data_IF_321408420290
#
_entry.id   IF_321408420290
#
_cell.length_a   1.000
_cell.length_b   1.000
_cell.length_c   1.000
_cell.angle_alpha   90.00
_cell.angle_beta   90.00
_cell.angle_gamma   90.00
#
_symmetry.space_group_name_H-M   'P 1'
#
loop_
_entity.id
_entity.type
_entity.pdbx_description
1 polymer ?
#
# COMPACT_ATOMS: atom_id res chain seq x y z
N UNK A 1 14.71 -48.28 37.42
CA UNK A 1 13.75 -47.05 36.13
C UNK A 1 13.29 -45.93 36.73
N UNK A 2 14.40 -44.84 37.26
CA UNK A 2 14.35 -43.89 37.32
C UNK A 2 15.33 -42.84 37.03
N UNK A 3 15.00 -42.05 36.14
CA UNK A 3 15.01 -40.97 35.05
C UNK A 3 15.86 -39.60 35.80
N UNK A 4 16.81 -39.07 35.90
CA UNK A 4 17.72 -38.04 37.19
C UNK A 4 17.13 -37.23 35.55
N UNK A 5 16.44 -35.65 35.82
CA UNK A 5 16.31 -34.71 34.69
C UNK A 5 17.01 -33.68 35.19
N UNK A 6 18.40 -33.08 34.40
CA UNK A 6 19.01 -31.88 34.68
C UNK A 6 18.48 -30.99 34.00
N UNK A 7 18.18 -29.92 35.24
CA UNK A 7 17.60 -28.17 34.75
C UNK A 7 19.05 -27.65 34.86
N UNK A 8 19.63 -27.18 33.75
CA UNK A 8 21.11 -26.04 34.03
C UNK A 8 19.95 -24.71 34.04
N UNK A 9 20.31 -24.14 35.45
CA UNK A 9 19.93 -22.87 35.60
C UNK A 9 21.34 -22.01 35.29
N UNK A 10 21.26 -21.09 34.16
CA UNK A 10 22.64 -20.13 34.17
C UNK A 10 22.42 -18.84 34.50
N UNK A 11 22.64 -18.80 35.84
CA UNK A 11 22.82 -17.50 36.77
C UNK A 11 24.16 -17.05 36.13
N UNK A 12 23.68 -15.70 34.85
CA UNK A 12 24.86 -15.10 34.61
C UNK A 12 25.29 -13.56 35.48
N UNK A 13 26.30 -14.12 36.51
CA UNK A 13 26.93 -12.82 37.24
C UNK A 13 27.31 -12.04 36.19
N UNK A 14 26.78 -10.47 36.50
CA UNK A 14 26.51 -9.31 36.14
C UNK A 14 28.05 -8.69 37.09
N UNK A 15 28.98 -8.60 36.69
CA UNK A 15 30.10 -7.65 37.51
C UNK A 15 29.77 -6.66 37.42
N UNK A 16 29.33 -5.73 38.20
CA UNK A 16 29.57 -4.08 37.76
C UNK A 16 31.24 -3.64 38.11
N UNK A 17 31.58 -3.44 36.82
CA UNK A 17 32.99 -2.84 36.51
C UNK A 17 32.63 -1.21 36.26
N UNK A 18 32.56 -0.06 36.82
CA UNK A 18 33.02 0.95 36.57
C UNK A 18 34.17 1.74 35.46
N UNK A 19 33.91 1.60 34.03
CA UNK A 19 34.16 2.34 33.22
C UNK A 19 33.46 3.16 31.98
N UNK A 20 34.11 4.41 32.35
CA UNK A 20 33.81 5.34 30.75
C UNK A 20 32.20 5.19 30.42
N UNK A 21 31.33 6.75 30.20
CA UNK A 21 30.14 6.92 30.13
C UNK A 21 30.15 6.59 28.16
N UNK A 22 29.79 5.46 28.07
CA UNK A 22 29.27 5.27 26.75
C UNK A 22 27.76 5.15 26.34
N UNK A 23 26.81 5.41 26.24
CA UNK A 23 25.81 5.54 25.73
C UNK A 23 25.64 5.08 24.46
N UNK A 24 25.07 3.52 24.72
CA UNK A 24 24.89 2.42 23.54
C UNK A 24 23.02 2.71 23.30
N UNK A 25 23.10 3.25 22.11
CA UNK A 25 21.76 3.22 21.62
C UNK A 25 21.17 1.74 20.65
N UNK A 26 20.35 1.27 21.28
CA UNK A 26 19.84 0.06 20.68
C UNK A 26 18.44 0.19 20.10
N UNK A 27 17.91 -0.21 18.75
CA UNK A 27 17.01 -0.07 18.32
C UNK A 27 16.54 -1.06 17.61
N UNK A 28 14.88 -1.42 18.19
CA UNK A 28 14.67 -2.68 17.69
C UNK A 28 13.88 -2.63 16.42
N UNK A 29 14.80 -4.00 15.42
CA UNK A 29 14.47 -4.11 14.23
C UNK A 29 13.27 -5.17 13.90
N UNK A 30 12.23 -4.87 13.07
CA UNK A 30 11.58 -5.55 13.10
C UNK A 30 11.30 -6.34 11.39
N UNK A 31 12.38 -6.14 10.90
CA UNK A 31 13.02 -6.95 9.89
C UNK A 31 13.72 -8.36 10.12
N UNK A 32 14.42 -8.09 11.14
CA UNK A 32 14.65 -9.38 12.39
C UNK A 32 14.04 -9.71 13.02
N UNK A 33 12.49 -9.67 12.87
CA UNK A 33 12.05 -10.50 13.64
C UNK A 33 11.59 -10.05 15.44
N UNK A 34 11.81 -8.75 15.75
CA UNK A 34 12.00 -7.54 16.92
C UNK A 34 12.73 -7.59 17.45
N UNK A 35 14.35 -8.19 17.22
CA UNK A 35 15.65 -8.36 17.76
C UNK A 35 15.78 -7.10 17.76
N UNK A 36 16.51 -6.76 18.99
CA UNK A 36 17.07 -5.85 19.52
C UNK A 36 18.60 -5.29 18.34
N UNK A 37 19.11 -4.41 18.02
CA UNK A 37 20.23 -4.17 17.48
C UNK A 37 20.79 -2.97 17.66
N UNK A 38 22.06 -2.78 18.01
CA UNK A 38 22.53 -1.39 18.24
C UNK A 38 23.07 -1.11 17.17
N UNK A 39 22.43 -0.07 17.30
CA UNK A 39 22.56 1.31 15.92
C UNK A 39 23.30 2.48 16.16
N UNK A 40 23.88 2.82 17.38
CA UNK A 40 25.49 3.79 17.28
C UNK A 40 25.74 3.56 18.84
N UNK A 41 26.57 4.13 18.54
CA UNK A 41 27.69 4.43 19.79
C UNK A 41 27.74 6.09 19.81
N UNK A 42 27.31 6.20 21.23
CA UNK A 42 27.58 8.04 21.41
C UNK A 42 28.86 8.37 22.10
N UNK A 43 30.12 8.70 21.06
CA UNK A 43 31.11 9.48 21.74
C UNK A 43 30.99 10.96 21.78
N UNK A 44 31.21 11.65 22.86
CA UNK A 44 31.04 12.83 22.99
C UNK A 44 31.72 13.87 22.09
N UNK A 45 32.42 13.59 21.42
CA UNK A 45 33.22 14.62 20.17
C UNK A 45 33.11 14.37 19.22
N UNK A 46 32.04 15.30 18.00
CA UNK A 46 31.74 14.99 16.84
C UNK A 46 32.75 16.30 16.39
N UNK A 47 33.93 16.51 15.46
CA UNK A 47 34.34 16.96 14.62
C UNK A 47 33.68 17.40 13.82
N UNK A 48 33.06 19.04 13.56
CA UNK A 48 32.34 19.78 12.77
C UNK A 48 33.27 19.87 11.37
N UNK A 49 33.28 18.88 10.55
CA UNK A 49 33.76 19.14 9.56
C UNK A 49 33.10 18.19 8.36
N UNK A 50 32.35 18.39 7.14
CA UNK A 50 31.40 18.18 6.24
C UNK A 50 32.19 16.92 5.50
N UNK A 51 32.42 15.68 6.21
CA UNK A 51 32.83 14.93 4.95
C UNK A 51 32.16 14.61 3.57
N UNK A 52 32.29 14.81 2.21
CA UNK A 52 32.08 14.73 1.18
C UNK A 52 31.79 13.11 1.11
N UNK A 53 30.35 13.33 0.42
CA UNK A 53 30.01 11.44 0.59
C UNK A 53 30.27 11.06 -1.04
N UNK A 54 30.69 10.36 -1.63
CA UNK A 54 31.48 9.71 -2.80
C UNK A 54 30.25 9.63 -3.91
N UNK A 55 28.83 10.79 -4.29
CA UNK A 55 28.36 10.62 -4.72
C UNK A 55 28.31 11.98 -5.92
N UNK A 56 28.97 12.62 -5.38
CA UNK A 56 29.26 14.03 -6.29
C UNK A 56 29.96 13.84 -7.61
N UNK A 57 29.73 13.28 -8.78
CA UNK A 57 29.71 13.56 -9.69
C UNK A 57 28.71 12.89 -10.90
N UNK A 58 27.63 13.58 -11.21
CA UNK A 58 27.64 13.57 -12.85
C UNK A 58 26.48 14.65 -12.97
N UNK A 59 26.51 16.01 -13.67
CA UNK A 59 25.69 17.01 -14.37
C UNK A 59 24.86 16.77 -15.53
N UNK A 60 24.14 15.82 -15.52
CA UNK A 60 23.60 14.94 -16.84
C UNK A 60 22.34 14.43 -16.50
N UNK A 61 21.46 14.82 -15.18
CA UNK A 61 20.58 14.38 -15.30
C UNK A 61 19.18 15.50 -15.13
N UNK A 62 19.52 16.52 -14.59
CA UNK A 62 18.39 17.69 -14.51
C UNK A 62 17.55 18.20 -14.94
N UNK A 63 18.19 17.37 -16.25
CA UNK A 63 16.74 18.69 -17.93
C UNK A 63 15.62 17.08 -17.79
N UNK A 64 16.08 15.67 -17.47
CA UNK A 64 15.06 14.59 -17.60
C UNK A 64 14.11 15.11 -16.09
N UNK A 65 15.33 15.34 -14.94
CA UNK A 65 14.28 15.84 -13.98
C UNK A 65 13.37 16.79 -14.18
N UNK A 66 13.33 17.80 -14.31
CA UNK A 66 13.24 18.80 -14.11
C UNK A 66 11.79 18.89 -15.33
N UNK A 67 11.98 18.13 -16.63
CA UNK A 67 10.97 17.95 -17.73
C UNK A 67 9.72 16.80 -16.88
N UNK A 68 10.34 16.04 -16.07
CA UNK A 68 9.46 15.15 -15.19
C UNK A 68 8.48 15.77 -14.24
N UNK A 69 9.38 16.91 -13.72
CA UNK A 69 8.07 17.76 -12.22
C UNK A 69 7.24 18.65 -13.36
N UNK A 70 8.09 19.09 -14.53
CA UNK A 70 7.01 20.00 -14.96
C UNK A 70 5.75 19.50 -15.48
N UNK A 71 6.04 18.16 -16.14
CA UNK A 71 4.67 17.33 -16.97
C UNK A 71 4.34 16.96 -15.52
N UNK A 72 4.31 16.79 -14.27
CA UNK A 72 3.88 16.23 -13.41
C UNK A 72 2.97 17.54 -12.64
N UNK A 73 3.31 19.19 -12.53
CA UNK A 73 2.67 19.83 -12.03
C UNK A 73 1.84 20.50 -13.31
N UNK A 74 1.19 19.62 -14.52
CA UNK A 74 0.74 20.41 -15.79
C UNK A 74 -0.84 19.56 -15.78
N UNK A 75 -0.78 18.11 -15.01
CA UNK A 75 -2.08 17.65 -15.04
C UNK A 75 -2.77 17.90 -13.76
N UNK A 76 -3.99 18.77 -14.13
CA UNK A 76 -4.59 19.31 -13.03
C UNK A 76 -5.31 18.01 -12.12
N UNK A 77 -5.24 17.97 -10.56
CA UNK A 77 -5.47 17.27 -10.00
C UNK A 77 -7.39 17.04 -10.04
N UNK A 78 -7.71 16.16 -11.26
CA UNK A 78 -8.79 15.64 -11.88
C UNK A 78 -8.63 14.50 -10.92
N UNK A 79 -9.62 14.09 -10.41
CA UNK A 79 -10.22 12.49 -9.66
C UNK A 79 -9.99 11.48 -10.73
N UNK A 80 -9.65 10.33 -10.75
CA UNK A 80 -9.39 9.15 -11.44
C UNK A 80 -11.16 8.96 -11.87
N UNK A 81 -11.45 8.52 -12.99
CA UNK A 81 -12.81 8.23 -13.56
C UNK A 81 -13.85 7.33 -12.98
N UNK A 82 -12.56 6.20 -12.09
CA UNK A 82 -13.41 5.29 -11.17
C UNK A 82 -13.62 5.71 -9.49
N UNK A 83 -13.40 7.45 -9.29
CA UNK A 83 -13.42 7.94 -8.48
C UNK A 83 -14.99 7.86 -8.38
N UNK A 84 -16.01 7.60 -7.05
CA UNK A 84 -17.14 8.07 -7.42
C UNK A 84 -17.59 9.58 -6.66
N UNK A 85 -18.56 10.09 -8.31
CA UNK A 85 -19.38 11.39 -8.12
C UNK A 85 -20.11 11.31 -6.70
N UNK A 86 -19.61 11.90 -5.79
CA UNK A 86 -20.50 11.92 -4.71
C UNK A 86 -21.61 12.34 -5.02
N UNK A 87 -22.71 11.29 -5.16
CA UNK A 87 -24.34 11.18 -4.96
C UNK A 87 -24.20 11.74 -3.23
N UNK A 88 -24.93 13.01 -3.16
CA UNK A 88 -25.73 12.95 -2.20
C UNK A 88 -25.70 11.70 -1.46
N UNK A 89 -25.05 11.60 -0.25
CA UNK A 89 -26.11 10.21 0.59
C UNK A 89 -27.07 10.81 1.20
N UNK A 90 -28.02 10.55 0.91
CA UNK A 90 -29.41 10.96 1.35
C UNK A 90 -29.26 10.86 2.64
N UNK A 91 -29.21 12.58 3.05
CA UNK A 91 -29.30 12.80 4.76
C UNK A 91 -30.92 12.59 4.81
N UNK A 92 -31.02 11.84 5.63
CA UNK A 92 -32.71 11.34 6.18
C UNK A 92 -32.74 12.23 7.27
N UNK A 93 -33.78 13.54 6.83
CA UNK A 93 -34.13 14.19 7.74
C UNK A 93 -34.33 13.71 8.86
N UNK A 94 -34.49 13.22 9.89
CA UNK A 94 -35.23 12.76 10.86
C UNK A 94 -34.60 11.98 12.39
N UNK A 95 -33.53 12.65 12.16
CA UNK A 95 -32.39 12.04 13.27
C UNK A 95 -31.78 12.52 13.60
N UNK A 96 -31.50 14.19 14.23
CA UNK A 96 -31.30 15.35 14.85
C UNK A 96 -31.02 14.83 16.36
N UNK A 97 -31.69 13.52 17.43
CA UNK A 97 -31.88 13.61 18.10
C UNK A 97 -30.42 12.54 18.96
N UNK A 98 -29.63 11.82 17.92
CA UNK A 98 -29.00 10.86 18.78
C UNK A 98 -27.24 11.23 18.29
N UNK A 99 -27.44 12.20 17.11
CA UNK A 99 -26.22 12.66 16.16
C UNK A 99 -24.90 12.51 17.11
N UNK A 100 -25.15 13.35 18.18
CA UNK A 100 -23.62 13.99 19.22
C UNK A 100 -23.21 11.87 19.68
N UNK A 101 -24.30 11.47 20.21
CA UNK A 101 -23.56 10.28 21.64
C UNK A 101 -23.30 9.47 19.69
N UNK A 102 -23.18 9.29 18.14
CA UNK A 102 -23.08 8.56 17.45
C UNK A 102 -21.04 9.18 17.05
N UNK A 103 -21.54 10.55 17.00
CA UNK A 103 -20.34 10.95 17.32
C UNK A 103 -18.81 10.76 18.21
N UNK A 104 -19.92 10.67 19.51
CA UNK A 104 -18.87 10.07 20.38
C UNK A 104 -18.01 8.95 20.24
N UNK A 105 -19.44 8.16 19.64
CA UNK A 105 -18.65 6.87 19.14
C UNK A 105 -17.76 6.49 18.26
N UNK A 106 -17.91 7.24 17.32
CA UNK A 106 -16.92 7.62 16.04
C UNK A 106 -15.39 7.72 16.82
N UNK A 107 -15.37 8.88 17.49
CA UNK A 107 -14.28 9.11 18.27
C UNK A 107 -14.12 8.87 19.22
N UNK A 108 -14.37 8.20 19.92
CA UNK A 108 -13.85 6.78 21.06
C UNK A 108 -13.16 5.42 19.82
N UNK A 109 -13.90 5.02 18.92
CA UNK A 109 -13.16 4.16 18.55
C UNK A 109 -12.16 4.30 17.30
N UNK A 110 -11.44 5.99 17.10
CA UNK A 110 -10.64 6.28 16.39
C UNK A 110 -9.56 6.44 17.60
N UNK A 111 -10.35 6.61 18.58
CA UNK A 111 -9.24 6.79 20.11
C UNK A 111 -8.20 5.13 19.61
N UNK A 112 -8.95 4.15 20.08
CA UNK A 112 -8.80 3.19 20.73
C UNK A 112 -7.81 2.55 19.59
N UNK A 113 -8.51 3.02 18.17
CA UNK A 113 -7.84 2.05 17.09
C UNK A 113 -6.26 2.91 17.27
N UNK A 114 -5.91 4.25 17.48
CA UNK A 114 -4.46 5.09 16.97
C UNK A 114 -3.91 4.13 18.92
N UNK A 115 -4.20 4.04 19.90
CA UNK A 115 -3.67 3.81 21.11
C UNK A 115 -3.31 2.44 20.73
N UNK A 116 -3.72 1.04 20.22
CA UNK A 116 -3.62 0.07 19.97
C UNK A 116 -2.43 0.34 18.72
N UNK A 117 -2.39 0.88 17.87
CA UNK A 117 -1.26 1.47 17.05
C UNK A 117 -0.36 1.90 17.67
N UNK A 118 -0.16 2.70 18.34
CA UNK A 118 0.91 3.06 19.58
C UNK A 118 0.99 2.22 20.11
N UNK A 119 0.18 1.39 20.73
CA UNK A 119 1.15 -0.47 21.50
C UNK A 119 1.62 -1.44 20.51
N UNK A 120 1.90 -1.00 18.90
CA UNK A 120 2.41 -1.79 18.23
C UNK A 120 1.51 -2.74 17.58
N UNK A 121 0.17 -2.48 17.84
CA UNK A 121 -0.87 -3.49 17.16
C UNK A 121 -1.29 -2.74 15.73
N UNK A 122 -1.51 -3.78 15.09
CA UNK A 122 -2.15 -3.45 13.75
C UNK A 122 -3.90 -2.87 14.01
N UNK A 123 -4.31 -1.65 13.15
CA UNK A 123 -5.60 -1.52 12.78
C UNK A 123 -6.30 -2.69 12.56
N UNK A 124 -7.66 -2.75 12.79
CA UNK A 124 -8.40 -3.97 12.44
C UNK A 124 -8.66 -3.33 11.30
N UNK A 125 -9.50 -4.43 10.79
CA UNK A 125 -10.52 -4.53 9.57
C UNK A 125 -11.72 -4.56 10.18
N UNK A 126 -11.86 -5.17 11.05
CA UNK A 126 -13.72 -5.06 11.89
C UNK A 126 -13.51 -3.16 12.29
N UNK A 127 -12.11 -2.58 13.09
CA UNK A 127 -12.19 -1.58 13.66
C UNK A 127 -12.55 -0.46 12.18
N UNK A 128 -12.17 -0.92 11.19
CA UNK A 128 -12.38 0.09 9.82
C UNK A 128 -13.89 -0.15 9.19
N UNK A 129 -14.34 -1.15 9.12
CA UNK A 129 -15.90 -1.28 8.90
C UNK A 129 -16.74 -0.81 10.07
N UNK A 130 -16.84 -1.05 10.80
CA UNK A 130 -17.42 -0.34 12.11
C UNK A 130 -17.70 0.93 11.94
N UNK A 131 -16.19 1.76 12.35
CA UNK A 131 -16.03 3.40 11.50
C UNK A 131 -17.06 3.73 10.93
N UNK A 132 -16.57 3.25 9.63
CA UNK A 132 -16.79 3.97 8.04
C UNK A 132 -18.73 3.19 8.28
N UNK A 133 -19.59 1.74 9.44
CA UNK A 133 -20.97 1.56 9.07
C UNK A 133 -21.40 2.89 10.08
N UNK A 134 -20.79 3.49 11.63
CA UNK A 134 -21.26 4.33 12.05
C UNK A 134 -21.60 6.11 11.21
N UNK A 135 -20.16 5.99 10.64
CA UNK A 135 -20.17 7.05 9.54
C UNK A 135 -21.09 7.33 8.84
N UNK A 136 -21.86 6.30 7.79
CA UNK A 136 -22.35 6.35 6.80
C UNK A 136 -23.85 6.27 7.49
N UNK A 137 -24.17 5.67 8.18
CA UNK A 137 -25.57 5.26 8.61
C UNK A 137 -25.99 6.31 9.49
N UNK A 138 -25.39 7.39 10.16
CA UNK A 138 -25.72 8.59 11.22
C UNK A 138 -24.99 9.71 10.75
N UNK A 139 -24.44 9.82 9.46
CA UNK A 139 -24.13 10.98 8.97
C UNK A 139 -22.76 11.95 9.81
N UNK A 140 -22.26 10.79 10.47
CA UNK A 140 -21.01 11.75 11.32
C UNK A 140 -19.76 11.47 10.78
N UNK A 141 -18.41 12.25 10.86
CA UNK A 141 -17.60 12.73 10.80
C UNK A 141 -16.39 12.21 12.02
N UNK A 142 -15.60 11.21 11.86
CA UNK A 142 -14.73 10.93 13.01
C UNK A 142 -13.91 12.17 12.78
N UNK A 143 -13.37 12.68 13.89
CA UNK A 143 -12.22 13.83 14.25
C UNK A 143 -10.69 13.12 14.35
N UNK A 144 -10.21 13.29 13.52
CA UNK A 144 -8.34 12.87 13.79
C UNK A 144 -7.68 13.98 13.53
N UNK A 145 -6.59 14.27 14.65
CA UNK A 145 -6.04 15.37 14.97
C UNK A 145 -4.67 15.21 14.29
N UNK A 146 -4.08 14.49 13.92
CA UNK A 146 -2.93 14.15 13.12
C UNK A 146 -3.45 14.13 11.97
N UNK A 147 -2.42 14.65 10.54
CA UNK A 147 -2.81 14.11 9.57
C UNK A 147 -1.81 12.29 9.31
N UNK A 148 -0.97 12.45 9.99
CA UNK A 148 -0.58 10.86 9.57
C UNK A 148 -1.36 10.02 10.65
N UNK A 149 -1.85 10.13 11.75
CA UNK A 149 -2.66 9.20 12.06
C UNK A 149 -4.02 8.82 11.02
N UNK A 150 -4.87 10.49 10.11
CA UNK A 150 -5.71 10.03 9.01
C UNK A 150 -5.07 9.32 7.85
N UNK A 151 -3.56 9.89 7.92
CA UNK A 151 -2.90 8.80 6.13
C UNK A 151 -2.76 7.28 6.74
N UNK A 152 -2.29 7.27 8.35
CA UNK A 152 -2.24 5.68 8.44
C UNK A 152 -3.23 5.06 8.88
N UNK A 153 -4.60 5.61 8.86
CA UNK A 153 -5.44 4.83 8.93
C UNK A 153 -6.34 4.53 7.40
N UNK A 154 -5.98 5.36 7.01
CA UNK A 154 -6.48 5.58 5.13
C UNK A 154 -6.30 4.20 4.53
N UNK A 155 -4.67 4.20 4.50
CA UNK A 155 -3.44 2.80 3.94
C UNK A 155 -3.97 1.54 4.79
N UNK A 156 -4.37 1.36 5.88
CA UNK A 156 -4.71 0.25 6.41
C UNK A 156 -6.45 0.06 5.74
N UNK A 157 -7.01 0.80 5.35
CA UNK A 157 -8.47 1.08 4.58
C UNK A 157 -8.61 0.27 3.38
N UNK A 158 -7.14 1.12 2.64
CA UNK A 158 -7.02 0.64 1.44
C UNK A 158 -6.36 -0.99 1.57
N UNK A 159 -5.23 -1.28 2.46
CA UNK A 159 -4.41 -2.75 2.68
C UNK A 159 -6.09 -3.44 2.45
N UNK A 160 -6.95 -3.41 3.54
CA UNK A 160 -8.44 -4.39 3.64
C UNK A 160 -9.00 -4.41 2.30
N UNK A 161 -8.80 -3.32 1.64
CA UNK A 161 -10.20 -3.30 0.29
C UNK A 161 -9.25 -4.06 -0.21
N UNK A 162 -8.08 -4.31 -0.69
CA UNK A 162 -7.12 -4.87 -1.68
C UNK A 162 -7.05 -6.45 -1.27
N UNK A 163 -7.18 -6.32 0.05
CA UNK A 163 -6.68 -7.82 0.48
C UNK A 163 -8.99 -8.38 0.52
N UNK A 164 -9.43 -7.90 0.03
CA UNK A 164 -10.90 -7.96 -0.35
C UNK A 164 -11.03 -8.08 -1.59
N UNK A 165 -10.12 -7.57 -2.52
CA UNK A 165 -10.16 -7.87 -3.81
C UNK A 165 -9.37 -9.57 -3.76
N UNK A 166 -8.30 -9.65 -3.24
CA UNK A 166 -7.16 -10.41 -3.44
C UNK A 166 -8.52 -12.08 -2.88
N UNK A 167 -9.27 -12.08 -2.32
CA UNK A 167 -10.03 -13.24 -1.84
C UNK A 167 -10.71 -13.71 -2.61
N UNK A 168 -11.58 -12.29 -3.26
CA UNK A 168 -12.71 -12.23 -4.47
C UNK A 168 -12.65 -13.14 -5.31
N UNK A 169 -11.74 -12.78 -6.15
CA UNK A 169 -10.87 -12.93 -7.36
C UNK A 169 -11.39 -14.05 -8.30
N UNK A 170 -11.79 -15.24 -7.45
CA UNK A 170 -12.62 -16.31 -8.43
C UNK A 170 -13.86 -16.51 -8.25
N UNK A 171 -14.38 -15.28 -7.62
CA UNK A 171 -16.05 -15.76 -6.71
C UNK A 171 -16.93 -14.31 -7.45
N UNK A 172 -16.99 -13.02 -7.91
CA UNK A 172 -17.71 -12.23 -8.20
C UNK A 172 -17.25 -11.40 -9.23
N UNK A 173 -18.08 -10.80 -10.25
CA UNK A 173 -17.98 -9.52 -10.80
C UNK A 173 -17.88 -8.19 -9.71
N UNK A 174 -17.97 -8.17 -8.78
CA UNK A 174 -18.18 -7.05 -7.78
C UNK A 174 -17.70 -7.52 -6.56
N UNK A 175 -16.82 -6.59 -5.91
CA UNK A 175 -16.10 -6.22 -4.74
C UNK A 175 -17.20 -4.85 -3.54
N UNK A 176 -17.80 -6.43 -2.75
CA UNK A 176 -18.22 -5.18 -1.52
C UNK A 176 -17.86 -5.68 0.02
N UNK A 177 -17.96 -5.12 0.63
CA UNK A 177 -17.35 -4.80 1.88
C UNK A 177 -18.65 -4.05 2.89
N UNK A 178 -19.25 -5.20 3.27
CA UNK A 178 -20.44 -4.62 4.19
C UNK A 178 -21.35 -3.91 3.68
N UNK A 179 -21.68 -4.89 2.46
CA UNK A 179 -23.00 -4.64 1.60
C UNK A 179 -22.39 -3.08 0.70
N UNK A 180 -21.10 -2.74 0.47
CA UNK A 180 -21.03 -1.03 -0.16
C UNK A 180 -20.03 -1.99 -0.81
N UNK A 181 -20.04 -1.54 -2.07
CA UNK A 181 -19.05 -1.07 -3.51
C UNK A 181 -17.67 -0.75 -2.84
N UNK A 182 -16.74 -1.25 -3.46
CA UNK A 182 -15.48 -0.81 -3.11
C UNK A 182 -15.05 0.60 -3.07
N UNK A 183 -15.15 0.75 -4.18
CA UNK A 183 -15.10 2.48 -4.97
C UNK A 183 -15.54 3.21 -3.48
N UNK A 184 -17.07 3.13 -3.28
CA UNK A 184 -17.71 3.95 -2.64
C UNK A 184 -17.55 3.67 -0.94
N UNK A 185 -16.83 2.70 -0.72
CA UNK A 185 -16.57 2.11 0.78
C UNK A 185 -14.95 3.13 0.88
N UNK A 186 -14.05 3.13 0.13
CA UNK A 186 -12.63 3.75 0.07
C UNK A 186 -13.14 5.52 0.22
N UNK A 187 -13.80 5.75 -0.90
CA UNK A 187 -14.09 7.70 -1.22
C UNK A 187 -14.66 7.98 0.02
N UNK A 188 -16.46 7.32 0.62
CA UNK A 188 -16.71 7.80 1.71
C UNK A 188 -15.91 7.45 3.40
N UNK A 189 -14.73 6.98 3.07
CA UNK A 189 -14.22 6.30 4.20
C UNK A 189 -13.28 7.96 4.23
N UNK A 190 -12.93 8.08 3.17
CA UNK A 190 -11.88 9.52 2.97
C UNK A 190 -12.64 10.84 3.32
N UNK A 191 -14.25 10.96 3.15
CA UNK A 191 -14.76 11.91 2.96
C UNK A 191 -15.18 11.73 4.79
N UNK A 192 -15.32 10.94 5.41
CA UNK A 192 -15.82 10.53 6.91
C UNK A 192 -14.20 10.84 8.07
N UNK A 193 -13.57 10.87 7.32
CA UNK A 193 -12.06 11.18 8.56
C UNK A 193 -11.74 12.48 7.96
N UNK A 194 -12.07 13.18 6.95
CA UNK A 194 -11.71 14.39 6.57
C UNK A 194 -10.44 14.51 5.26
N UNK A 195 -9.94 13.67 4.48
CA UNK A 195 -8.89 13.48 4.00
C UNK A 195 -9.38 13.81 2.30
N UNK A 196 -8.90 14.51 1.79
CA UNK A 196 -8.89 14.87 0.78
C UNK A 196 -9.34 14.08 -0.72
N UNK A 197 -10.31 13.76 -1.26
CA UNK A 197 -10.51 12.95 -2.32
C UNK A 197 -9.06 12.99 -3.52
N UNK A 198 -8.85 14.02 -4.16
CA UNK A 198 -7.70 14.02 -4.78
C UNK A 198 -6.13 13.27 -4.53
N UNK A 199 -6.06 13.39 -3.00
CA UNK A 199 -5.18 12.69 -2.26
C UNK A 199 -5.38 11.37 -1.77
N UNK A 200 -6.62 11.07 -1.61
CA UNK A 200 -6.93 9.70 -0.77
C UNK A 200 -6.78 8.86 -2.54
N UNK A 201 -7.34 9.57 -3.03
CA UNK A 201 -7.15 9.12 -4.86
C UNK A 201 -5.68 8.68 -5.34
N UNK A 202 -4.76 9.16 -4.76
CA UNK A 202 -3.57 8.76 -5.12
C UNK A 202 -3.07 8.19 -4.18
N UNK A 203 -3.47 7.65 -2.90
CA UNK A 203 -2.94 6.85 -1.97
C UNK A 203 -3.23 5.63 -2.56
N UNK A 204 -4.47 5.43 -2.92
CA UNK A 204 -5.41 4.18 -3.97
C UNK A 204 -4.48 3.80 -4.81
N UNK A 205 -4.32 4.52 -5.89
CA UNK A 205 -3.60 4.78 -7.17
C UNK A 205 -2.05 3.92 -7.13
N UNK A 206 -1.13 4.48 -5.91
CA UNK A 206 0.05 4.19 -5.81
C UNK A 206 0.03 2.77 -4.97
N UNK A 207 -1.03 2.63 -4.44
CA UNK A 207 -1.20 1.35 -3.60
C UNK A 207 -1.75 -0.28 -4.39
N UNK A 208 -2.18 0.16 -5.23
CA UNK A 208 -2.78 -0.78 -6.72
C UNK A 208 -1.76 -0.78 -7.84
N UNK A 209 -0.51 0.30 -8.06
CA UNK A 209 0.62 0.13 -8.61
C UNK A 209 1.61 -0.67 -7.43
N UNK A 210 1.64 -0.63 -6.44
CA UNK A 210 2.41 -1.50 -5.35
C UNK A 210 2.21 -3.10 -5.12
N UNK A 211 0.66 -2.87 -5.47
CA UNK A 211 0.41 -4.62 -5.17
C UNK A 211 0.27 -5.09 -6.56
N UNK A 212 0.37 -4.71 -7.59
CA UNK A 212 0.50 -5.09 -9.07
C UNK A 212 1.82 -5.33 -9.50
N UNK A 213 2.72 -4.98 -9.30
CA UNK A 213 4.45 -5.43 -8.87
C UNK A 213 4.32 -6.38 -8.11
N UNK A 214 4.28 -6.28 -6.66
CA UNK A 214 4.66 -7.35 -5.91
C UNK A 214 3.39 -8.96 -6.46
N UNK A 215 2.84 -8.67 -7.11
CA UNK A 215 1.80 -10.09 -7.13
C UNK A 215 2.22 -10.81 -9.02
N UNK A 216 3.14 -9.88 -9.41
CA UNK A 216 3.38 -10.35 -10.81
C UNK A 216 4.78 -10.96 -10.55
N UNK A 217 5.64 -10.37 -9.29
CA UNK A 217 6.73 -10.56 -9.26
C UNK A 217 6.85 -12.09 -8.21
N UNK A 218 5.49 -12.09 -7.76
CA UNK A 218 4.92 -13.23 -7.02
C UNK A 218 4.77 -14.43 -7.78
N UNK A 219 3.54 -14.26 -9.11
CA UNK A 219 3.34 -14.96 -9.57
C UNK A 219 4.45 -15.71 -10.40
N UNK A 220 5.40 -14.78 -11.06
CA UNK A 220 6.77 -15.18 -11.69
C UNK A 220 7.20 -16.12 -10.67
N UNK A 221 7.67 -16.01 -9.25
CA UNK A 221 8.42 -16.85 -8.75
C UNK A 221 7.44 -18.11 -8.67
N UNK A 222 6.52 -18.06 -8.95
CA UNK A 222 6.09 -19.51 -8.61
C UNK A 222 6.46 -20.43 -10.32
N UNK A 223 5.61 -19.43 -10.65
CA UNK A 223 5.86 -20.00 -12.42
C UNK A 223 7.05 -20.58 -11.91
N UNK A 224 8.18 -20.21 -11.61
CA UNK A 224 9.94 -20.90 -12.24
C UNK A 224 9.80 -22.03 -11.05
N UNK A 225 8.87 -22.03 -9.90
CA UNK A 225 8.94 -23.50 -9.37
C UNK A 225 8.15 -24.14 -10.05
N UNK A 226 7.20 -24.22 -11.00
CA UNK A 226 6.54 -25.03 -11.77
C UNK A 226 5.15 -25.00 -11.16
N UNK A 227 4.92 -23.76 -10.15
CA UNK A 227 3.61 -24.19 -9.53
C UNK A 227 2.47 -22.98 -10.40
N UNK A 228 2.46 -23.42 -11.57
CA UNK A 228 1.87 -23.08 -12.74
C UNK A 228 0.36 -22.05 -12.59
N UNK A 229 -0.44 -22.93 -11.86
CA UNK A 229 -1.94 -22.93 -10.94
C UNK A 229 -1.85 -21.94 -9.95
N UNK A 230 -0.90 -21.85 -9.19
CA UNK A 230 -0.49 -20.54 -8.18
C UNK A 230 -0.73 -19.48 -8.92
N UNK A 231 0.54 -19.61 -9.84
CA UNK A 231 1.17 -18.43 -10.49
C UNK A 231 -0.10 -17.53 -11.20
N UNK A 232 -1.04 -18.36 -11.66
CA UNK A 232 -2.20 -17.52 -12.36
C UNK A 232 -3.38 -17.01 -11.82
N UNK A 233 -3.79 -18.15 -10.41
CA UNK A 233 -4.13 -17.12 -9.26
C UNK A 233 -3.46 -16.21 -8.55
N UNK A 234 -2.32 -15.85 -8.33
CA UNK A 234 -1.69 -14.10 -8.38
C UNK A 234 -1.71 -13.17 -9.57
N UNK A 235 -1.48 -13.66 -10.57
CA UNK A 235 -2.28 -12.51 -11.59
C UNK A 235 -3.65 -12.76 -11.37
N UNK A 236 -4.69 -13.29 -11.12
CA UNK A 236 -5.90 -12.95 -11.34
C UNK A 236 -6.31 -12.35 -10.18
N UNK A 237 -5.66 -11.99 -9.48
CA UNK A 237 -5.95 -10.59 -8.02
C UNK A 237 -5.33 -9.84 -9.00
N UNK A 238 -4.71 -9.42 -9.89
CA UNK A 238 -3.96 -8.32 -10.89
C UNK A 238 -5.05 -7.62 -11.45
N UNK A 239 -5.94 -9.08 -12.14
CA UNK A 239 -6.71 -8.37 -12.65
C UNK A 239 -8.09 -7.41 -12.33
N UNK A 240 -8.53 -8.77 -11.09
CA UNK A 240 -9.80 -7.96 -10.91
C UNK A 240 -9.30 -6.44 -9.79
N UNK A 241 -8.17 -6.59 -9.17
CA UNK A 241 -7.48 -4.69 -8.82
C UNK A 241 -7.49 -4.27 -9.74
N UNK A 242 -7.38 -4.53 -11.04
CA UNK A 242 -7.24 -3.66 -12.13
C UNK A 242 -8.60 -3.03 -12.33
N UNK A 243 -9.66 -4.07 -12.21
CA UNK A 243 -11.50 -3.97 -12.68
C UNK A 243 -11.77 -2.78 -11.96
N UNK A 244 -11.64 -3.03 -10.47
CA UNK A 244 -12.14 -2.53 -9.49
C UNK A 244 -11.67 -1.16 -9.50
N UNK A 245 -9.83 -0.94 -9.63
CA UNK A 245 -9.34 0.46 -9.51
C UNK A 245 -8.85 0.71 -10.74
N UNK A 246 -9.24 1.07 -12.27
CA UNK A 246 -8.38 1.09 -13.28
C UNK A 246 -7.62 1.88 -12.93
N UNK A 247 -6.08 1.68 -13.59
CA UNK A 247 -5.40 3.00 -13.49
C UNK A 247 -5.42 3.72 -14.73
N UNK A 248 -5.05 5.13 -14.71
CA UNK A 248 -5.47 5.95 -15.69
C UNK A 248 -4.16 5.72 -16.69
N UNK A 249 -4.98 6.35 -18.28
CA UNK A 249 -3.66 5.27 -19.03
C UNK A 249 -2.47 6.61 -18.99
N UNK A 250 -1.19 5.87 -19.68
CA UNK A 250 0.03 6.24 -19.64
C UNK A 250 0.01 7.16 -18.02
N UNK A 251 0.02 6.47 -16.75
CA UNK A 251 -0.02 6.70 -15.66
C UNK A 251 1.62 6.76 -14.75
N UNK A 252 1.65 7.67 -14.14
CA UNK A 252 3.28 7.45 -13.60
C UNK A 252 3.30 6.56 -12.50
N UNK A 253 2.35 5.90 -11.93
CA UNK A 253 2.33 4.48 -11.73
C UNK A 253 2.46 3.62 -12.29
N UNK A 254 1.60 3.33 -13.29
CA UNK A 254 2.13 1.90 -13.96
C UNK A 254 3.81 2.28 -14.82
N UNK A 255 3.99 3.36 -14.52
CA UNK A 255 5.60 3.50 -15.39
C UNK A 255 6.15 2.85 -14.55
N UNK A 256 6.13 3.13 -13.02
CA UNK A 256 6.56 2.88 -12.17
C UNK A 256 6.69 1.48 -11.65
N UNK A 257 6.01 0.71 -12.12
CA UNK A 257 5.44 -0.71 -11.80
C UNK A 257 6.15 -1.41 -13.05
N UNK A 258 6.44 -0.77 -14.02
CA UNK A 258 7.34 -0.94 -15.32
C UNK A 258 8.73 -1.13 -15.04
N UNK A 259 9.28 0.58 -14.84
CA UNK A 259 10.79 0.47 -13.93
C UNK A 259 11.43 -0.57 -13.51
N UNK A 260 10.52 -0.76 -12.29
CA UNK A 260 11.38 -1.69 -11.93
C UNK A 260 10.64 -3.40 -11.83
N UNK A 261 9.93 -4.12 -12.72
CA UNK A 261 10.46 -4.68 -12.77
C UNK A 261 10.82 -5.13 -13.75
N UNK A 262 11.54 -4.48 -14.59
CA UNK A 262 12.36 -4.20 -15.69
C UNK A 262 13.69 -4.79 -15.13
N UNK A 263 13.95 -4.08 -13.35
CA UNK A 263 15.44 -4.88 -12.48
C UNK A 263 15.02 -6.36 -12.13
N UNK A 264 14.23 -6.98 -12.10
CA UNK A 264 13.86 -8.00 -11.67
C UNK A 264 13.30 -9.19 -12.97
N UNK A 265 12.93 -8.54 -13.97
CA UNK A 265 12.12 -9.65 -15.42
C UNK A 265 12.99 -9.26 -16.38
N UNK A 266 13.41 -10.22 -17.42
CA UNK A 266 13.72 -10.00 -18.64
C UNK A 266 12.40 -9.34 -20.12
N UNK A 267 12.84 -8.99 -20.75
CA UNK A 267 11.68 -8.84 -21.43
C UNK A 267 10.65 -9.90 -21.90
N UNK A 268 11.49 -11.04 -22.47
CA UNK A 268 10.94 -12.24 -22.87
C UNK A 268 10.02 -12.76 -21.43
N UNK A 269 10.54 -12.56 -20.40
CA UNK A 269 9.41 -13.20 -19.23
C UNK A 269 8.26 -11.94 -18.85
N UNK A 270 8.41 -10.74 -19.23
CA UNK A 270 7.09 -10.01 -19.19
C UNK A 270 5.90 -10.13 -20.45
N UNK A 271 6.82 -10.44 -21.70
CA UNK A 271 5.85 -10.90 -22.65
C UNK A 271 5.16 -12.13 -22.20
N UNK A 272 5.71 -13.26 -21.72
CA UNK A 272 5.00 -14.26 -21.21
C UNK A 272 4.23 -14.63 -20.37
N UNK A 273 4.46 -13.50 -19.42
CA UNK A 273 3.18 -12.73 -18.07
C UNK A 273 2.53 -12.26 -18.96
N UNK A 274 2.56 -11.60 -19.51
CA UNK A 274 1.12 -10.81 -20.16
C UNK A 274 0.59 -11.84 -21.57
N UNK A 275 1.10 -12.73 -22.21
CA UNK A 275 -0.07 -13.84 -22.63
C UNK A 275 -0.57 -14.62 -21.36
N UNK A 276 -0.30 -14.91 -20.39
CA UNK A 276 -0.70 -15.00 -19.19
C UNK A 276 -1.92 -14.54 -18.81
N UNK A 277 -1.73 -13.13 -19.12
CA UNK A 277 -2.66 -12.56 -18.38
C UNK A 277 -3.84 -12.31 -19.09
N UNK A 278 -3.26 -12.05 -20.43
CA UNK A 278 -4.50 -11.99 -21.18
C UNK A 278 -5.34 -13.23 -21.56
N UNK A 279 -5.40 -14.07 -21.07
CA UNK A 279 -5.93 -15.66 -20.81
C UNK A 279 -6.60 -15.85 -19.80
N UNK A 280 -6.45 -14.63 -18.57
CA UNK A 280 -7.34 -14.67 -17.45
C UNK A 280 -8.35 -13.16 -16.96
N UNK A 281 -7.52 -12.31 -17.78
CA UNK A 281 -8.11 -10.99 -17.62
C UNK A 281 -8.91 -10.63 -18.76
N UNK A 282 -9.64 -9.79 -18.56
CA UNK A 282 -10.87 -9.24 -19.53
C UNK A 282 -9.66 -7.69 -20.46
N UNK A 283 -10.33 -7.81 -21.83
CA UNK A 283 -10.01 -6.94 -22.39
C UNK A 283 -9.56 -5.46 -21.98
N UNK A 284 -10.82 -5.17 -21.27
CA UNK A 284 -10.58 -3.69 -20.47
C UNK A 284 -9.70 -3.77 -19.52
N UNK A 285 -8.74 -4.11 -19.29
CA UNK A 285 -7.84 -4.15 -17.85
C UNK A 285 -6.40 -4.16 -19.19
N UNK A 286 -6.23 -5.18 -20.48
CA UNK A 286 -5.07 -5.29 -21.04
C UNK A 286 -4.30 -4.55 -21.34
N UNK A 287 -5.16 -3.17 -21.71
CA UNK A 287 -3.71 -2.07 -21.51
C UNK A 287 -3.13 -1.38 -20.38
N UNK A 288 -3.96 -1.24 -19.40
CA UNK A 288 -3.01 -1.31 -18.02
C UNK A 288 -2.25 -2.09 -17.56
N UNK A 289 -2.64 -3.04 -18.14
CA UNK A 289 -1.15 -4.74 -17.62
C UNK A 289 -0.09 -4.62 -19.10
N UNK A 290 -0.20 -4.13 -19.93
CA UNK A 290 0.63 -3.95 -21.47
C UNK A 290 2.00 -2.45 -20.17
N UNK A 291 0.89 -1.40 -20.15
CA UNK A 291 1.56 -0.30 -19.35
C UNK A 291 2.25 -0.85 -17.98
N UNK A 292 1.46 -1.45 -17.53
CA UNK A 292 2.62 -1.67 -16.19
C UNK A 292 3.54 -2.80 -16.50
N UNK A 293 3.84 -3.68 -17.31
CA UNK A 293 4.80 -4.77 -17.80
C UNK A 293 5.77 -3.58 -18.77
N UNK A 294 5.74 -2.38 -19.10
CA UNK A 294 6.35 -1.75 -19.72
C UNK A 294 6.74 -1.87 -21.42
N UNK A 295 5.57 -2.68 -22.33
CA UNK A 295 5.54 -3.14 -22.77
C UNK A 295 4.59 -2.04 -24.85
N UNK A 296 4.36 -0.96 -23.76
CA UNK A 296 3.88 -0.14 -24.67
C UNK A 296 5.06 0.75 -25.58
N UNK A 297 4.68 0.27 -26.78
CA UNK A 297 5.60 0.15 -28.04
C UNK A 297 6.39 -1.02 -28.90
N UNK A 298 6.05 -2.26 -28.03
CA UNK A 298 6.34 -3.29 -28.65
C UNK A 298 5.65 -3.19 -29.88
N UNK A 299 4.33 -3.60 -29.53
CA UNK A 299 3.04 -3.76 -30.89
C UNK A 299 3.21 -3.06 -31.88
N UNK A 300 3.31 -1.59 -31.41
CA UNK A 300 3.58 -0.30 -32.66
C UNK A 300 4.75 -0.68 -33.18
N UNK A 301 5.50 -1.64 -33.01
CA UNK A 301 6.85 -2.09 -33.76
C UNK A 301 6.40 -3.14 -34.83
N UNK A 302 5.65 -4.07 -34.26
CA UNK A 302 4.99 -5.34 -35.04
C UNK A 302 4.13 -5.47 -36.16
N UNK A 303 3.28 -4.36 -35.74
CA UNK A 303 2.25 -3.84 -37.03
C UNK A 303 3.07 -3.03 -38.13
N UNK A 304 4.28 -2.24 -37.57
CA UNK A 304 4.91 -1.54 -38.47
C UNK A 304 6.05 -2.89 -39.43
N UNK A 305 6.00 -3.42 -39.20
CA UNK A 305 7.26 -4.63 -39.72
C UNK A 305 6.36 -5.81 -40.67
N UNK A 306 4.92 -5.31 -40.63
CA UNK A 306 4.09 -6.12 -41.39
C UNK A 306 2.91 -5.60 -42.26
N UNK A 307 2.80 -4.34 -42.49
CA UNK A 307 2.71 -2.98 -43.51
C UNK A 307 3.93 -2.61 -44.93
#
# INVERSE_FOLDING_TARGET
MSSLVIIFIFQALFKRRRSGSEVLVYKRDRSLGGREVLVGKREENWPTTRKTTPLSSNDYTDEKKAKITRLRNRRKEELPQWWPQLLNSGLNLNEMINREEYQRMANRLIRAMMDNKMSGKDISANDIIQLRHICKTFGVRASIETANARDSLYRAAINLVLSYCEIIANKSTSVQINGEDARQFIAGLADNIGLENSRAARMVSAAVAACTRSRILQAWALEVQGKHSEALFELSKVCLIHRVFPPEESSPEMEMVARGLENHLSLEQRESILESLFTICSEETHRSLVEALGLVGIKDSQDKRYA
#
